data_IF_329927753305
#
_entry.id   IF_329927753305
#
_cell.length_a   1.000
_cell.length_b   1.000
_cell.length_c   1.000
_cell.angle_alpha   90.00
_cell.angle_beta   90.00
_cell.angle_gamma   90.00
#
_symmetry.space_group_name_H-M   'P 1'
#
loop_
_entity.id
_entity.type
_entity.pdbx_description
1 polymer ?
#
# COMPACT_ATOMS: atom_id res chain seq x y z
N UNK A 1 -13.41 -18.14 21.65
CA UNK A 1 -12.34 -18.95 21.83
C UNK A 1 -11.68 -20.06 20.65
N UNK A 2 -10.41 -19.60 20.65
CA UNK A 2 -9.40 -19.88 19.73
C UNK A 2 -9.24 -21.38 19.80
N UNK A 3 -9.87 -22.69 19.58
CA UNK A 3 -9.87 -23.98 19.73
C UNK A 3 -8.41 -24.74 19.37
N UNK A 4 -8.13 -23.96 18.56
CA UNK A 4 -6.55 -25.20 18.03
C UNK A 4 -5.22 -24.70 18.70
N UNK A 5 -4.94 -23.70 19.48
CA UNK A 5 -4.19 -22.77 20.07
C UNK A 5 -4.29 -23.44 21.84
N UNK A 6 -5.41 -23.30 22.30
CA UNK A 6 -5.81 -23.82 23.50
C UNK A 6 -5.60 -24.75 24.09
N UNK A 7 -5.54 -26.04 23.40
CA UNK A 7 -4.89 -27.32 23.76
C UNK A 7 -3.32 -27.04 24.21
N UNK A 8 -2.49 -26.69 23.63
CA UNK A 8 -1.22 -26.32 23.05
C UNK A 8 -0.67 -25.87 24.58
N UNK A 9 -1.49 -24.98 25.00
CA UNK A 9 -1.33 -23.74 25.99
C UNK A 9 -2.09 -24.18 27.51
N UNK A 10 -3.33 -24.87 27.22
CA UNK A 10 -4.13 -25.72 28.50
C UNK A 10 -2.82 -26.10 30.00
N UNK A 11 -2.06 -26.56 29.46
CA UNK A 11 -1.11 -27.26 30.05
C UNK A 11 0.12 -26.34 30.71
N UNK A 12 -0.07 -25.00 30.36
CA UNK A 12 1.49 -24.27 30.87
C UNK A 12 0.49 -23.37 32.04
N UNK A 13 0.97 -23.57 33.04
CA UNK A 13 1.03 -23.01 34.51
C UNK A 13 2.23 -22.47 35.06
N UNK A 14 1.87 -21.28 35.84
CA UNK A 14 3.02 -20.33 36.54
C UNK A 14 2.79 -20.56 38.45
N UNK A 15 3.52 -20.49 39.28
CA UNK A 15 2.93 -20.33 40.47
C UNK A 15 3.33 -18.68 40.62
N UNK A 16 2.09 -18.64 41.28
CA UNK A 16 1.82 -17.49 41.69
C UNK A 16 1.21 -17.91 43.51
N UNK A 17 1.09 -15.95 43.94
CA UNK A 17 0.64 -15.89 45.06
C UNK A 17 -1.40 -16.55 45.40
N UNK A 18 -1.29 -16.50 44.02
CA UNK A 18 -2.94 -16.82 44.17
C UNK A 18 -3.30 -18.54 43.94
N UNK A 19 -1.66 -19.39 43.68
CA UNK A 19 -2.02 -20.64 43.32
C UNK A 19 -1.40 -20.61 42.09
N UNK A 20 -1.34 -22.42 40.99
CA UNK A 20 -0.64 -22.30 39.69
C UNK A 20 -1.71 -21.42 38.39
N UNK A 21 -1.11 -20.80 38.26
CA UNK A 21 -2.34 -20.30 36.91
C UNK A 21 -1.14 -19.86 35.63
N UNK A 22 -1.84 -19.23 34.56
CA UNK A 22 -1.36 -18.69 33.65
C UNK A 22 -2.00 -17.21 33.52
N UNK A 23 -1.35 -16.33 33.47
CA UNK A 23 -1.48 -14.84 33.37
C UNK A 23 -2.38 -14.98 32.00
N UNK A 24 -3.25 -13.96 31.98
CA UNK A 24 -4.39 -12.90 31.24
C UNK A 24 -4.02 -12.63 29.64
N UNK A 25 -4.33 -12.51 28.64
CA UNK A 25 -3.76 -11.73 28.08
C UNK A 25 -3.54 -10.33 27.88
N UNK A 26 -4.77 -9.32 28.75
CA UNK A 26 -4.17 -8.49 28.52
C UNK A 26 -2.98 -7.92 29.64
N UNK A 27 -2.64 -8.72 30.51
CA UNK A 27 -1.63 -8.47 31.57
C UNK A 27 0.17 -8.89 30.91
N UNK A 28 -0.72 -9.63 29.58
CA UNK A 28 0.80 -9.95 28.77
C UNK A 28 1.47 -8.81 28.22
N UNK A 29 0.42 -8.21 27.44
CA UNK A 29 0.76 -6.98 26.71
C UNK A 29 0.97 -5.75 27.80
N UNK A 30 0.27 -5.49 28.43
CA UNK A 30 0.83 -4.21 29.73
C UNK A 30 2.29 -4.67 30.02
N UNK A 31 2.68 -5.98 30.62
CA UNK A 31 3.79 -6.17 31.12
C UNK A 31 5.17 -5.75 29.75
N UNK A 32 4.96 -6.48 28.86
CA UNK A 32 5.59 -6.50 27.49
C UNK A 32 5.66 -4.80 27.19
N UNK A 33 4.62 -4.26 26.90
CA UNK A 33 5.26 -3.21 26.79
C UNK A 33 5.56 -2.00 27.43
N UNK A 34 5.02 -1.83 28.83
CA UNK A 34 5.52 -0.93 29.94
C UNK A 34 7.32 -1.64 29.69
N UNK A 35 7.68 -2.34 30.03
CA UNK A 35 9.03 -3.11 30.13
C UNK A 35 10.60 -2.82 29.36
N UNK A 36 9.66 -2.81 27.80
CA UNK A 36 10.48 -2.38 26.81
C UNK A 36 10.37 -0.96 26.40
N UNK A 37 9.24 -0.49 26.32
CA UNK A 37 9.13 0.80 25.60
C UNK A 37 8.88 1.79 26.79
N UNK A 38 8.82 1.42 27.75
CA UNK A 38 8.44 2.66 29.22
C UNK A 38 7.23 2.62 29.79
N UNK A 39 6.77 3.64 30.65
CA UNK A 39 5.33 3.43 30.84
C UNK A 39 4.43 4.20 30.19
N UNK A 40 4.80 5.14 29.73
CA UNK A 40 3.93 5.58 28.36
C UNK A 40 4.60 5.43 27.00
N UNK A 41 3.79 5.12 26.11
CA UNK A 41 3.87 4.53 24.86
C UNK A 41 3.50 6.11 23.69
N UNK A 42 3.79 5.94 22.66
CA UNK A 42 3.32 7.17 22.09
C UNK A 42 2.11 6.69 20.87
N UNK A 43 2.21 5.42 20.60
CA UNK A 43 0.96 5.07 19.71
C UNK A 43 0.67 4.15 20.50
N UNK A 44 -0.78 2.91 20.21
CA UNK A 44 -0.86 1.67 20.69
C UNK A 44 -2.15 1.58 19.73
N UNK A 45 -2.50 0.33 19.15
CA UNK A 45 -2.95 0.35 17.89
C UNK A 45 -3.31 -1.35 18.16
N UNK A 46 -4.28 -1.42 16.75
CA UNK A 46 -4.97 -3.20 16.79
C UNK A 46 -6.28 -2.94 16.18
N UNK A 47 -6.53 -4.52 16.45
CA UNK A 47 -8.45 -4.18 15.87
C UNK A 47 -9.10 -3.26 16.39
N UNK A 48 -10.51 -3.16 15.87
CA UNK A 48 -11.29 -2.67 16.67
C UNK A 48 -12.07 -3.35 17.70
N UNK A 49 -11.97 -4.60 17.10
CA UNK A 49 -12.18 -5.69 18.34
C UNK A 49 -11.89 -5.94 19.59
N UNK A 50 -10.54 -5.06 19.58
CA UNK A 50 -9.19 -5.04 20.50
C UNK A 50 -9.91 -3.81 21.95
N UNK A 51 -10.36 -2.44 21.53
CA UNK A 51 -10.94 -1.59 22.33
C UNK A 51 -11.27 -2.17 23.27
N UNK A 52 -12.14 -3.17 23.39
CA UNK A 52 -13.02 -3.50 24.02
C UNK A 52 -13.05 -5.11 24.05
N UNK A 53 -13.20 -5.92 25.52
CA UNK A 53 -12.29 -5.19 26.50
C UNK A 53 -10.49 -5.29 26.78
N UNK A 54 -9.79 -5.42 25.35
CA UNK A 54 -8.35 -5.94 25.41
C UNK A 54 -7.57 -4.39 26.60
N UNK A 55 -7.68 -3.62 25.18
CA UNK A 55 -7.04 -2.36 25.29
C UNK A 55 -7.34 -1.45 26.62
N UNK A 56 -8.80 -1.43 26.79
CA UNK A 56 -9.36 -1.16 28.47
C UNK A 56 -8.75 -2.12 29.54
N UNK A 57 -8.31 -3.20 29.54
CA UNK A 57 -8.32 -3.69 30.35
C UNK A 57 -6.25 -3.38 30.74
N UNK A 58 -5.54 -3.17 29.74
CA UNK A 58 -4.22 -3.01 29.47
C UNK A 58 -4.06 -1.51 30.11
N UNK A 59 -4.96 -0.64 29.92
CA UNK A 59 -4.96 0.78 30.20
C UNK A 59 -4.88 0.84 31.99
N UNK A 60 -6.08 -0.11 31.81
CA UNK A 60 -6.28 -0.08 33.54
C UNK A 60 -5.07 -0.67 34.38
N UNK A 61 -4.63 -1.72 33.79
CA UNK A 61 -3.52 -2.30 34.35
C UNK A 61 -2.20 -1.90 34.47
N UNK A 62 -2.07 -1.07 32.96
CA UNK A 62 -0.53 -0.49 33.31
C UNK A 62 -0.54 1.01 33.86
N UNK A 63 -1.94 1.99 34.06
CA UNK A 63 -2.03 3.08 34.87
C UNK A 63 -1.85 2.56 36.42
N UNK A 64 -3.01 1.67 36.36
CA UNK A 64 -2.54 1.34 38.20
C UNK A 64 -1.29 0.47 38.44
N UNK A 65 -0.39 0.42 37.48
CA UNK A 65 1.15 0.00 38.35
C UNK A 65 1.82 1.40 38.25
N UNK A 66 1.77 2.25 37.00
CA UNK A 66 2.96 3.00 36.72
C UNK A 66 2.65 4.58 37.18
N UNK A 67 0.82 4.87 37.33
CA UNK A 67 0.25 6.27 37.71
C UNK A 67 0.77 7.23 36.62
N UNK A 68 0.83 6.51 35.92
CA UNK A 68 1.07 7.62 34.16
C UNK A 68 0.06 7.17 33.00
N UNK A 69 -0.06 8.21 32.12
CA UNK A 69 -0.99 7.49 30.59
C UNK A 69 -0.45 6.33 30.18
N UNK A 70 -0.86 5.37 29.82
CA UNK A 70 0.01 3.87 29.46
C UNK A 70 0.04 4.96 27.84
N UNK A 71 -0.88 4.96 26.69
CA UNK A 71 -0.36 5.92 25.73
C UNK A 71 -1.46 7.05 24.60
N UNK A 72 -0.22 7.49 24.48
CA UNK A 72 -0.89 9.24 24.07
C UNK A 72 -1.88 8.74 23.05
N UNK A 73 -1.88 7.87 22.14
CA UNK A 73 -2.18 7.94 20.92
C UNK A 73 -2.83 6.63 20.91
N UNK A 74 -4.16 6.33 20.28
CA UNK A 74 -4.85 4.88 20.16
C UNK A 74 -5.56 5.25 18.30
N UNK A 75 -5.23 3.92 17.84
CA UNK A 75 -5.26 3.49 16.47
C UNK A 75 -6.11 2.36 16.65
N UNK A 76 -7.39 2.19 15.79
CA UNK A 76 -8.04 1.08 15.96
C UNK A 76 -8.72 0.96 14.65
N UNK A 77 -7.98 -0.03 13.22
CA UNK A 77 -8.40 -0.56 12.34
C UNK A 77 -9.56 -1.27 11.89
N UNK A 78 -10.37 -1.14 10.58
CA UNK A 78 -11.69 -1.68 10.54
C UNK A 78 -11.19 -3.00 10.55
N UNK A 79 -12.25 -3.96 10.35
CA UNK A 79 -11.80 -5.40 9.51
C UNK A 79 -11.32 -5.76 8.02
N UNK A 80 -10.94 -7.00 7.75
CA UNK A 80 -10.77 -7.16 6.26
C UNK A 80 -11.79 -8.34 6.12
N UNK A 81 -12.89 -7.87 5.42
CA UNK A 81 -13.95 -8.76 5.02
C UNK A 81 -13.44 -9.44 3.47
N UNK A 82 -13.65 -10.49 3.47
CA UNK A 82 -13.79 -11.56 1.69
C UNK A 82 -15.48 -11.94 1.44
N UNK A 83 -15.53 -11.15 0.25
CA UNK A 83 -16.84 -10.98 -0.25
C UNK A 83 -17.66 -10.88 0.59
N UNK A 84 -17.89 -9.57 1.32
CA UNK A 84 -18.64 -9.04 2.42
C UNK A 84 -18.75 -10.20 3.80
N UNK A 85 -18.17 -11.32 4.22
CA UNK A 85 -18.10 -11.64 5.10
C UNK A 85 -16.68 -11.35 6.12
N UNK A 86 -16.55 -11.17 7.66
CA UNK A 86 -15.66 -11.16 8.16
C UNK A 86 -14.39 -11.98 7.88
N UNK A 87 -13.35 -12.01 7.59
CA UNK A 87 -12.19 -12.85 7.49
C UNK A 87 -11.78 -13.75 8.80
N UNK A 88 -11.90 -15.00 9.00
CA UNK A 88 -11.42 -15.42 10.31
C UNK A 88 -10.87 -16.94 10.00
N UNK A 89 -10.42 -17.60 10.54
CA UNK A 89 -9.51 -19.10 10.13
C UNK A 89 -10.70 -19.93 10.41
N UNK A 90 -11.39 -19.68 11.27
CA UNK A 90 -13.00 -20.37 11.87
C UNK A 90 -13.98 -20.42 10.40
N UNK A 91 -13.62 -19.88 9.67
CA UNK A 91 -14.49 -19.92 8.64
C UNK A 91 -13.89 -20.54 7.34
N UNK A 92 -13.07 -20.74 7.69
CA UNK A 92 -11.88 -21.36 6.43
C UNK A 92 -11.82 -20.30 5.22
N UNK A 93 -12.35 -18.72 5.26
CA UNK A 93 -12.20 -17.28 4.00
C UNK A 93 -11.08 -16.72 4.54
N UNK A 94 -9.69 -17.52 5.22
CA UNK A 94 -8.80 -16.65 5.48
C UNK A 94 -7.89 -17.20 4.41
N UNK A 95 -6.95 -15.50 3.91
CA UNK A 95 -5.85 -15.58 3.15
C UNK A 95 -4.66 -14.94 3.77
N UNK A 96 -3.48 -15.24 4.11
CA UNK A 96 -2.37 -14.63 4.24
C UNK A 96 -2.06 -13.86 3.00
N UNK A 97 -0.97 -12.61 3.71
CA UNK A 97 -0.35 -11.87 2.55
C UNK A 97 0.41 -12.77 2.16
N UNK A 98 0.99 -13.53 2.61
CA UNK A 98 2.49 -14.44 1.67
C UNK A 98 1.35 -15.13 0.55
N UNK A 99 0.16 -15.19 0.94
CA UNK A 99 -0.44 -16.43 -0.49
C UNK A 99 -0.93 -15.56 -1.50
N UNK A 100 -1.67 -14.50 -0.77
CA UNK A 100 -2.14 -13.07 -1.68
C UNK A 100 -1.04 -12.70 -2.76
N UNK A 101 0.41 -12.87 -2.38
CA UNK A 101 1.58 -12.06 -3.01
C UNK A 101 1.90 -13.17 -3.69
N UNK A 102 1.61 -14.42 -3.66
CA UNK A 102 1.77 -15.79 -5.24
C UNK A 102 0.92 -15.20 -6.32
N UNK A 103 -0.02 -14.42 -6.32
CA UNK A 103 -0.97 -13.76 -7.55
C UNK A 103 -1.20 -12.83 -7.69
N UNK A 104 -0.88 -11.60 -6.63
CA UNK A 104 -1.21 -10.10 -6.67
C UNK A 104 0.36 -9.12 -6.45
N UNK A 105 0.42 -8.64 -7.43
CA UNK A 105 1.59 -7.56 -6.98
C UNK A 105 1.60 -6.80 -5.69
N UNK A 106 2.56 -6.84 -4.97
CA UNK A 106 2.79 -6.41 -3.77
C UNK A 106 2.01 -4.81 -3.67
N UNK A 107 2.46 -3.92 -4.59
CA UNK A 107 2.33 -2.46 -4.79
C UNK A 107 0.07 -2.24 -5.21
N UNK A 108 0.25 -3.55 -5.85
CA UNK A 108 -1.59 -3.23 -5.76
C UNK A 108 -2.10 -3.97 -4.73
N UNK A 109 -1.64 -4.71 -4.01
CA UNK A 109 -2.09 -4.96 -2.42
C UNK A 109 -1.80 -3.85 -1.45
N UNK A 110 -0.56 -2.94 -1.70
CA UNK A 110 -0.59 -1.83 -0.99
C UNK A 110 -1.59 -1.22 -1.49
N UNK A 111 -1.73 0.00 -2.39
CA UNK A 111 -2.59 0.43 -2.52
C UNK A 111 -3.82 0.13 -2.97
N UNK A 112 -4.01 -1.31 -2.80
CA UNK A 112 -6.00 -1.65 -2.41
C UNK A 112 -6.18 -1.51 -0.99
N UNK A 113 -5.26 -1.40 -0.03
CA UNK A 113 -5.52 -1.14 1.41
C UNK A 113 -5.64 0.11 1.41
N UNK A 114 -4.52 1.17 0.97
CA UNK A 114 -4.56 2.80 1.42
C UNK A 114 -5.93 3.15 0.68
N UNK A 115 -6.63 3.05 -0.12
CA UNK A 115 -7.80 3.60 -0.90
C UNK A 115 -8.83 3.86 -0.01
N UNK A 116 -8.77 2.99 0.93
CA UNK A 116 -9.47 2.90 2.15
C UNK A 116 -9.19 3.89 3.68
N UNK A 117 -10.22 4.41 4.37
CA UNK A 117 -9.61 4.67 5.57
C UNK A 117 -9.49 3.95 6.96
N UNK A 118 -8.13 3.69 7.31
CA UNK A 118 -8.03 2.37 8.09
C UNK A 118 -9.11 2.03 9.15
N UNK A 119 -9.67 3.11 9.49
CA UNK A 119 -10.87 2.57 10.74
C UNK A 119 -12.22 2.61 10.26
N UNK A 120 -12.11 1.90 8.45
CA UNK A 120 -13.61 1.10 8.10
C UNK A 120 -13.21 -0.34 7.63
N UNK A 121 -14.35 -1.56 8.22
CA UNK A 121 -14.16 -2.22 7.02
C UNK A 121 -13.66 -2.32 5.43
N UNK A 122 -12.42 -3.01 5.27
CA UNK A 122 -12.07 -3.46 3.83
C UNK A 122 -13.08 -4.34 3.24
N UNK A 123 -13.66 -4.58 2.36
CA UNK A 123 -14.28 -5.83 1.45
C UNK A 123 -13.11 -5.96 0.34
N UNK A 124 -11.97 -7.19 0.56
CA UNK A 124 -10.98 -7.86 -0.02
C UNK A 124 -11.99 -8.83 -0.96
N UNK A 125 -11.91 -8.31 -2.54
CA UNK A 125 -13.11 -9.32 -3.71
C UNK A 125 -11.70 -8.98 -4.55
N UNK A 126 -11.76 -10.16 -5.70
CA UNK A 126 -11.21 -9.86 -6.69
C UNK A 126 -11.74 -8.69 -7.80
N UNK A 127 -12.65 -7.98 -7.84
CA UNK A 127 -13.03 -7.24 -8.52
C UNK A 127 -12.27 -6.04 -7.93
N UNK A 128 -12.28 -5.62 -6.26
CA UNK A 128 -11.44 -4.46 -5.73
C UNK A 128 -9.88 -4.83 -6.12
N UNK A 129 -9.59 -5.85 -5.98
CA UNK A 129 -8.34 -5.54 -6.29
C UNK A 129 -7.45 -5.95 -8.06
N UNK A 130 -8.74 -5.70 -8.64
CA UNK A 130 -8.70 -5.71 -10.41
C UNK A 130 -8.57 -4.22 -10.45
N UNK A 131 -9.74 -3.37 -10.01
CA UNK A 131 -10.00 -2.01 -10.13
C UNK A 131 -8.96 -1.24 -9.35
N UNK A 132 -8.07 -1.54 -8.10
CA UNK A 132 -6.92 -1.27 -7.36
C UNK A 132 -5.77 -1.24 -8.88
N UNK A 133 -5.15 -2.71 -9.53
CA UNK A 133 -4.50 -2.44 -10.53
C UNK A 133 -4.40 -2.14 -11.56
N UNK A 134 -5.92 -1.54 -11.46
CA UNK A 134 -6.30 -0.51 -12.94
C UNK A 134 -5.66 1.02 -12.63
N UNK A 135 -6.08 1.20 -11.61
CA UNK A 135 -5.55 2.60 -10.58
C UNK A 135 -4.20 2.30 -10.74
N UNK A 136 -3.55 1.91 -9.99
CA UNK A 136 -2.32 2.11 -10.13
C UNK A 136 -1.10 2.06 -11.61
N UNK A 137 -1.89 1.05 -12.25
CA UNK A 137 -1.43 1.40 -13.79
C UNK A 137 -2.05 2.46 -14.26
N UNK A 138 -3.07 3.42 -14.36
CA UNK A 138 -3.19 4.83 -14.18
C UNK A 138 -2.06 5.80 -13.61
N UNK A 139 -2.08 5.80 -12.82
CA UNK A 139 -0.98 6.28 -11.85
C UNK A 139 0.40 6.27 -12.26
N UNK A 140 1.41 5.15 -12.79
CA UNK A 140 2.15 4.50 -13.36
C UNK A 140 2.19 5.27 -14.58
N UNK A 141 1.63 5.31 -15.51
CA UNK A 141 1.28 5.89 -16.98
C UNK A 141 1.56 7.16 -17.01
N UNK A 142 0.81 7.92 -15.87
CA UNK A 142 0.60 9.70 -15.39
C UNK A 142 2.72 9.89 -15.37
N UNK A 143 2.97 8.92 -14.26
CA UNK A 143 4.56 9.05 -13.63
C UNK A 143 5.39 9.36 -15.36
N UNK A 144 5.32 8.24 -16.16
CA UNK A 144 6.04 8.09 -16.88
C UNK A 144 6.06 8.99 -18.11
N UNK A 145 4.83 9.49 -18.37
CA UNK A 145 4.67 10.71 -19.20
C UNK A 145 6.14 12.03 -19.46
N UNK A 146 6.04 12.17 -20.87
CA UNK A 146 7.10 13.22 -20.88
C UNK A 146 6.72 14.53 -20.38
N UNK A 147 8.01 15.17 -20.53
CA UNK A 147 7.58 16.69 -19.72
C UNK A 147 6.84 17.55 -20.62
N UNK A 148 6.34 18.32 -20.10
CA UNK A 148 5.47 19.38 -20.94
C UNK A 148 6.54 20.49 -20.90
N UNK A 149 7.36 20.70 -19.88
CA UNK A 149 8.24 21.91 -19.70
C UNK A 149 7.45 23.15 -19.18
N UNK A 150 6.12 23.02 -18.74
CA UNK A 150 5.85 23.92 -17.93
C UNK A 150 4.17 23.59 -16.82
N UNK A 151 4.44 24.41 -15.72
CA UNK A 151 3.60 23.73 -14.65
C UNK A 151 3.14 25.25 -13.34
N UNK A 152 2.06 25.36 -13.21
CA UNK A 152 1.47 26.92 -12.38
C UNK A 152 2.28 25.98 -10.85
N UNK A 153 3.24 26.26 -10.36
CA UNK A 153 3.54 26.14 -9.19
C UNK A 153 2.91 26.37 -8.01
N UNK A 154 1.87 27.62 -8.19
CA UNK A 154 0.93 27.89 -7.11
C UNK A 154 -0.32 26.93 -6.74
N UNK A 155 -0.56 26.46 -8.04
CA UNK A 155 -1.43 25.09 -8.25
C UNK A 155 -0.59 23.90 -7.50
N UNK A 156 0.43 23.65 -7.92
CA UNK A 156 1.46 22.20 -7.67
C UNK A 156 1.02 22.51 -5.50
N UNK A 157 1.55 23.44 -5.22
CA UNK A 157 1.16 24.45 -3.61
C UNK A 157 0.48 23.46 -3.28
N UNK A 158 -1.17 24.25 -3.56
CA UNK A 158 -2.37 23.93 -3.55
C UNK A 158 -2.70 22.30 -3.48
N UNK A 159 -2.11 21.09 -4.25
CA UNK A 159 -2.78 19.78 -4.57
C UNK A 159 -1.26 19.69 -3.13
N UNK A 160 0.14 19.72 -2.66
CA UNK A 160 0.62 19.57 -1.72
C UNK A 160 0.03 20.04 -0.52
N UNK A 161 -0.44 21.10 -0.24
CA UNK A 161 -1.57 21.56 1.04
C UNK A 161 -3.02 20.58 1.30
N UNK A 162 -3.68 20.37 0.07
CA UNK A 162 -4.80 19.73 0.39
C UNK A 162 -4.07 18.17 0.84
N UNK A 163 -3.17 17.94 -0.23
CA UNK A 163 -2.83 16.26 0.83
C UNK A 163 -2.03 16.17 2.26
N UNK A 164 -1.89 16.94 2.51
CA UNK A 164 -1.20 17.70 4.08
C UNK A 164 -2.56 17.22 4.56
N UNK A 165 -3.39 18.32 4.19
CA UNK A 165 -4.55 18.81 5.28
C UNK A 165 -5.37 17.55 5.13
N UNK A 166 -5.55 16.34 4.24
CA UNK A 166 -6.11 14.99 4.02
C UNK A 166 -4.85 14.33 4.87
N UNK A 167 -4.01 14.13 4.89
CA UNK A 167 -3.53 13.28 6.21
C UNK A 167 -3.37 13.81 7.53
N UNK A 168 -3.07 14.87 8.12
CA UNK A 168 -3.39 15.38 9.17
C UNK A 168 -4.73 14.89 9.50
N UNK A 169 -5.64 14.73 8.57
CA UNK A 169 -6.91 14.52 9.63
C UNK A 169 -7.41 12.71 9.30
N UNK A 170 -6.40 12.49 10.52
CA UNK A 170 -6.32 11.17 11.25
C UNK A 170 -6.14 9.76 10.22
N UNK A 171 -4.89 10.58 9.38
CA UNK A 171 -4.42 9.77 8.24
C UNK A 171 -4.89 9.25 7.50
N UNK A 172 -6.18 10.11 6.86
CA UNK A 172 -7.03 10.00 5.75
C UNK A 172 -6.61 9.61 4.63
N UNK A 173 -5.81 8.59 4.40
CA UNK A 173 -5.39 7.96 3.18
C UNK A 173 -6.49 8.02 2.20
N UNK A 174 -7.54 7.73 2.05
CA UNK A 174 -8.91 7.94 0.76
C UNK A 174 -8.79 8.94 0.60
N UNK A 175 -8.86 9.82 1.42
CA UNK A 175 -8.64 11.35 0.55
C UNK A 175 -7.73 12.04 0.41
N UNK A 176 -6.23 11.34 0.84
CA UNK A 176 -4.67 11.58 0.28
C UNK A 176 -4.70 10.85 -1.15
N UNK A 177 -5.56 10.06 -1.29
CA UNK A 177 -5.49 9.14 -3.13
C UNK A 177 -6.44 10.32 -3.79
N UNK A 178 -7.41 10.30 -3.29
CA UNK A 178 -7.83 11.14 -4.38
C UNK A 178 -7.38 12.82 -4.45
N UNK A 179 -6.58 13.49 -3.88
CA UNK A 179 -5.82 14.54 -4.38
C UNK A 179 -4.82 14.04 -4.75
N UNK A 180 -4.15 12.67 -5.31
CA UNK A 180 -2.85 11.88 -5.75
C UNK A 180 -3.67 11.77 -7.06
N UNK A 181 -5.02 11.23 -7.51
CA UNK A 181 -5.36 11.69 -8.63
C UNK A 181 -6.05 12.74 -9.43
N UNK A 182 -6.34 13.43 -8.58
CA UNK A 182 -6.46 15.41 -8.96
C UNK A 182 -5.40 15.53 -9.69
N UNK A 183 -4.06 15.45 -8.81
CA UNK A 183 -2.97 15.62 -9.55
C UNK A 183 -2.38 14.90 -10.76
N UNK A 184 -2.97 14.24 -10.63
CA UNK A 184 -2.42 12.96 -11.78
C UNK A 184 -3.72 13.77 -13.18
N UNK A 185 -4.63 13.94 -12.99
CA UNK A 185 -5.25 14.25 -14.03
C UNK A 185 -4.78 15.74 -14.32
N UNK A 186 -4.54 16.57 -13.40
CA UNK A 186 -3.85 17.58 -13.88
C UNK A 186 -2.80 17.90 -14.71
N UNK A 187 -1.53 16.84 -13.98
CA UNK A 187 -0.77 16.20 -14.77
C UNK A 187 -1.14 16.02 -16.35
N UNK A 188 -1.91 15.18 -16.63
CA UNK A 188 -2.35 14.91 -17.88
C UNK A 188 -2.81 15.73 -18.58
N UNK A 189 -3.21 16.98 -18.10
CA UNK A 189 -3.52 17.91 -18.90
C UNK A 189 -2.40 19.38 -19.35
N UNK A 190 -1.30 18.35 -18.99
CA UNK A 190 0.04 19.03 -20.13
C UNK A 190 0.91 19.99 -19.10
N UNK A 191 0.58 19.81 -17.69
CA UNK A 191 1.06 20.56 -16.60
C UNK A 191 2.00 19.11 -15.92
N UNK A 192 3.35 19.15 -16.66
CA UNK A 192 4.20 18.08 -15.92
C UNK A 192 5.76 18.46 -16.27
N UNK A 193 6.31 18.82 -15.02
CA UNK A 193 7.72 19.21 -15.35
C UNK A 193 8.76 18.29 -14.08
N UNK A 194 9.91 18.68 -14.40
CA UNK A 194 10.66 17.39 -13.37
C UNK A 194 10.22 18.13 -12.05
N UNK A 195 9.97 18.65 -11.62
CA UNK A 195 9.39 19.68 -10.07
C UNK A 195 8.14 18.54 -9.68
N UNK A 196 7.33 18.84 -10.72
CA UNK A 196 5.72 18.27 -10.77
C UNK A 196 5.70 16.52 -10.53
N UNK A 197 7.27 15.99 -10.94
CA UNK A 197 7.05 14.29 -11.21
C UNK A 197 7.74 13.89 -9.91
N UNK A 198 8.80 14.74 -9.10
CA UNK A 198 9.14 14.46 -7.99
C UNK A 198 8.28 14.79 -6.88
N UNK A 199 7.51 15.83 -7.02
CA UNK A 199 6.42 15.98 -5.67
C UNK A 199 5.08 14.68 -5.99
N UNK A 200 4.57 14.66 -7.41
CA UNK A 200 3.82 13.10 -7.77
C UNK A 200 4.63 12.14 -6.98
N UNK A 201 6.06 11.95 -7.01
CA UNK A 201 6.23 10.47 -6.77
C UNK A 201 6.24 10.47 -4.94
N UNK A 202 6.84 11.75 -4.72
CA UNK A 202 6.72 11.94 -3.19
C UNK A 202 5.73 11.53 -2.29
N UNK A 203 4.05 11.97 -3.07
CA UNK A 203 2.96 11.30 -2.60
C UNK A 203 2.68 10.15 -2.81
N UNK A 204 3.37 9.58 -3.67
CA UNK A 204 3.14 7.62 -4.10
C UNK A 204 3.49 7.37 -2.72
N UNK A 205 4.81 7.73 -2.55
CA UNK A 205 5.56 7.19 -1.46
C UNK A 205 5.15 7.53 -0.35
N UNK A 206 4.50 7.72 0.28
CA UNK A 206 3.98 8.14 1.54
C UNK A 206 2.78 7.16 1.60
N UNK A 207 1.94 6.20 0.46
CA UNK A 207 1.91 5.52 0.80
C UNK A 207 2.05 3.82 -0.10
N UNK A 208 3.85 3.99 0.41
CA UNK A 208 4.86 3.59 -0.01
C UNK A 208 4.96 2.38 -2.11
N UNK A 209 4.29 3.06 -2.76
CA UNK A 209 3.92 3.35 -3.78
C UNK A 209 5.33 3.76 -4.53
N UNK A 210 6.39 2.90 -4.96
CA UNK A 210 7.17 3.65 -5.57
C UNK A 210 7.15 3.08 -7.19
N UNK A 211 7.47 4.15 -8.50
CA UNK A 211 7.67 3.51 -9.73
C UNK A 211 8.91 4.00 -9.77
N UNK A 212 9.32 2.19 -10.17
CA UNK A 212 11.04 2.39 -10.80
C UNK A 212 10.99 2.56 -12.34
N UNK A 213 11.80 3.62 -12.78
CA UNK A 213 11.98 3.85 -13.91
C UNK A 213 13.16 2.75 -14.69
N UNK A 214 12.21 1.43 -14.90
CA UNK A 214 12.98 0.55 -15.87
C UNK A 214 13.66 0.99 -17.26
N UNK A 215 15.31 1.22 -16.84
CA UNK A 215 16.28 1.16 -18.02
C UNK A 215 16.25 0.12 -18.80
N UNK A 216 16.20 0.51 -19.93
CA UNK A 216 16.30 -0.53 -21.16
C UNK A 216 17.95 -0.91 -21.03
N UNK A 217 17.96 -2.23 -21.16
CA UNK A 217 19.39 -2.64 -21.44
C UNK A 217 19.72 -2.16 -23.25
N UNK A 218 20.88 -1.77 -23.54
CA UNK A 218 21.45 -0.88 -23.94
C UNK A 218 20.91 -1.81 -25.50
N UNK A 219 20.93 -3.07 -25.74
CA UNK A 219 20.54 -3.88 -27.01
C UNK A 219 19.37 -3.90 -27.03
N UNK A 220 18.44 -3.41 -26.11
CA UNK A 220 16.88 -3.56 -26.53
C UNK A 220 16.39 -1.96 -26.84
N UNK A 221 17.41 -0.93 -26.45
CA UNK A 221 17.18 0.03 -26.71
C UNK A 221 17.46 0.22 -28.16
N UNK A 222 18.55 -0.26 -28.62
CA UNK A 222 19.06 -0.25 -30.40
C UNK A 222 18.55 -1.28 -31.03
N UNK A 223 17.63 -1.91 -30.53
CA UNK A 223 16.73 -2.62 -31.48
C UNK A 223 15.16 -2.37 -31.46
N UNK A 224 14.66 -1.45 -30.59
CA UNK A 224 14.15 -0.44 -30.77
C UNK A 224 14.25 0.60 -31.81
N UNK A 225 15.39 1.77 -31.92
CA UNK A 225 15.80 2.19 -32.79
C UNK A 225 15.97 1.48 -34.46
N UNK A 226 16.70 0.85 -34.37
CA UNK A 226 16.43 -0.32 -35.66
C UNK A 226 15.26 -0.63 -36.22
N UNK A 227 14.14 -0.58 -35.73
CA UNK A 227 12.96 -1.23 -35.72
C UNK A 227 12.14 0.11 -36.73
N UNK A 228 12.40 1.64 -35.78
CA UNK A 228 12.46 2.88 -35.98
C UNK A 228 12.73 2.84 -37.34
N UNK A 229 13.98 2.67 -37.83
CA UNK A 229 14.94 3.31 -38.88
C UNK A 229 14.09 2.39 -40.59
N UNK A 230 13.98 0.98 -39.85
CA UNK A 230 13.21 -0.07 -41.06
C UNK A 230 11.49 0.37 -40.92
N UNK A 231 10.88 0.87 -40.16
CA UNK A 231 9.51 1.22 -40.33
C UNK A 231 9.32 2.96 -41.32
N UNK A 232 10.66 3.53 -40.95
CA UNK A 232 11.12 4.75 -41.79
C UNK A 232 11.48 4.85 -42.81
N UNK A 233 12.47 3.15 -43.54
CA UNK A 233 12.14 2.70 -44.71
C UNK A 233 12.09 2.10 -45.50
N UNK A 234 10.53 1.49 -45.06
CA UNK A 234 9.20 1.15 -44.93
C UNK A 234 9.53 -0.55 -45.33
N UNK A 235 10.84 -0.97 -44.37
CA UNK A 235 11.15 -2.29 -44.38
C UNK A 235 10.26 -3.28 -43.01
N UNK A 236 9.34 -2.93 -43.91
CA UNK A 236 7.84 -3.81 -42.44
C UNK A 236 9.02 -5.04 -42.22
N UNK A 237 9.22 -5.90 -43.13
CA UNK A 237 9.69 -7.59 -42.71
C UNK A 237 10.48 -7.02 -41.86
N UNK A 238 11.99 -6.75 -41.57
CA UNK A 238 12.30 -6.21 -40.48
C UNK A 238 12.07 -5.53 -39.01
N UNK A 239 10.83 -4.61 -39.24
CA UNK A 239 10.09 -4.10 -38.59
C UNK A 239 9.65 -5.04 -37.61
N UNK A 240 8.60 -6.04 -38.17
CA UNK A 240 7.86 -6.78 -37.49
C UNK A 240 8.52 -8.18 -36.99
N UNK A 241 10.01 -8.36 -37.63
CA UNK A 241 10.75 -9.19 -36.75
C UNK A 241 11.18 -8.79 -35.57
N UNK A 242 11.78 -7.61 -35.37
CA UNK A 242 11.95 -6.90 -34.61
C UNK A 242 11.29 -6.62 -33.31
N UNK A 243 9.77 -6.44 -33.95
CA UNK A 243 9.05 -6.48 -32.74
C UNK A 243 8.39 -8.16 -32.05
N UNK A 244 8.35 -8.71 -33.09
CA UNK A 244 7.75 -10.55 -32.52
C UNK A 244 9.26 -10.94 -31.62
N UNK A 245 10.57 -10.64 -31.70
CA UNK A 245 11.89 -10.64 -30.84
C UNK A 245 11.85 -9.75 -29.68
N UNK A 246 11.17 -8.84 -29.69
CA UNK A 246 11.04 -8.30 -28.14
C UNK A 246 9.86 -8.51 -27.11
N UNK A 247 9.28 -9.17 -27.95
CA UNK A 247 7.62 -9.47 -27.59
C UNK A 247 7.97 -10.95 -26.71
N UNK A 248 9.15 -11.42 -27.42
CA UNK A 248 9.36 -13.02 -27.04
C UNK A 248 10.43 -12.49 -25.59
N UNK A 249 10.73 -11.64 -25.63
CA UNK A 249 11.72 -11.24 -24.47
C UNK A 249 10.40 -10.43 -23.51
N UNK A 250 9.00 -10.28 -23.27
CA UNK A 250 8.09 -9.91 -23.11
C UNK A 250 8.32 -8.31 -22.68
N UNK A 251 8.97 -7.86 -23.76
CA UNK A 251 8.93 -5.97 -24.37
C UNK A 251 7.76 -6.23 -25.54
N UNK A 252 6.26 -5.51 -24.63
CA UNK A 252 5.25 -4.93 -25.98
C UNK A 252 6.11 -3.44 -26.07
N UNK A 253 5.91 -3.58 -27.64
CA UNK A 253 6.14 -2.08 -28.02
C UNK A 253 4.70 -1.17 -28.16
N UNK A 254 4.60 0.07 -28.16
CA UNK A 254 3.69 0.94 -28.51
C UNK A 254 3.45 2.18 -29.13
N UNK A 255 3.44 2.21 -30.54
CA UNK A 255 3.82 3.16 -31.82
C UNK A 255 2.81 4.53 -31.15
N UNK A 256 2.88 5.30 -30.62
CA UNK A 256 2.19 6.98 -30.52
C UNK A 256 2.76 7.74 -31.36
N UNK A 257 1.93 8.91 -31.53
CA UNK A 257 2.92 10.00 -31.97
C UNK A 257 3.60 10.98 -31.58
N UNK A 258 4.07 10.41 -30.54
CA UNK A 258 5.76 10.92 -30.27
C UNK A 258 6.37 10.30 -30.30
N UNK A 259 6.50 9.38 -30.76
CA UNK A 259 7.12 7.81 -30.55
C UNK A 259 7.00 6.67 -30.03
N UNK A 260 7.90 5.52 -30.17
CA UNK A 260 7.82 4.56 -29.36
C UNK A 260 7.74 4.32 -28.08
N UNK A 261 6.71 3.72 -27.34
CA UNK A 261 6.76 3.43 -26.02
C UNK A 261 6.89 2.04 -25.88
N UNK A 262 7.46 0.99 -24.68
CA UNK A 262 7.33 -0.01 -24.08
C UNK A 262 7.00 -0.16 -22.87
N UNK A 263 6.53 -1.68 -22.67
CA UNK A 263 6.10 -2.13 -21.39
C UNK A 263 6.86 -3.43 -21.30
N UNK A 264 7.28 -3.90 -20.18
CA UNK A 264 7.97 -5.18 -19.99
C UNK A 264 6.60 -5.80 -19.16
N UNK A 265 6.40 -6.91 -19.74
CA UNK A 265 5.31 -8.07 -19.12
C UNK A 265 5.57 -8.64 -17.66
#
# INVERSE_FOLDING_TARGET
PSRGLGDVYKRQSWDSPWGAGRPGWHIECSVMSTEILGDTIDIHGGGADLEFPHHTNEIAQSEAKTGQTFANYWMHNGFVNIDDVKMSKSLGNFITVHDALKTIDGQVLRFFFATQHYRKPINFTEKAVHDAATNLKYLKNTYEQPFTGQADSNQLQAFLDKFTAAMDEDFNAANGITVVFELAKWINSGNYTAQVKAAFAKLLEVFGIVFVEEVLDADIERLIEERQVARANRDFATADRIRDELAAQGIKLLDTKDGVRWTRD
#
